data_IF_088978769331
#
_entry.id   IF_088978769331
#
_cell.length_a   1.000
_cell.length_b   1.000
_cell.length_c   1.000
_cell.angle_alpha   90.00
_cell.angle_beta   90.00
_cell.angle_gamma   90.00
#
_symmetry.space_group_name_H-M   'P 1'
#
loop_
_entity.id
_entity.type
_entity.pdbx_description
1 polymer ?
#
# COMPACT_ATOMS: atom_id res chain seq x y z
N UNK A 1 -1.32 -4.82 17.52
CA UNK A 1 -0.64 -6.07 17.19
C UNK A 1 0.68 -5.90 16.68
N UNK A 2 1.44 -7.01 16.06
CA UNK A 2 2.87 -7.35 16.25
C UNK A 2 2.72 -7.33 14.98
N UNK A 3 3.80 -6.12 13.71
CA UNK A 3 4.45 -6.11 12.51
C UNK A 3 6.00 -6.55 12.50
N UNK A 4 5.91 -7.65 11.19
CA UNK A 4 7.18 -8.26 11.09
C UNK A 4 7.86 -7.33 9.65
N UNK A 5 8.42 -6.89 10.02
CA UNK A 5 9.65 -6.22 8.77
C UNK A 5 10.37 -7.30 8.29
N UNK A 6 10.21 -6.89 6.72
CA UNK A 6 10.96 -8.10 5.66
C UNK A 6 11.17 -6.83 5.11
N UNK A 7 12.86 -7.41 4.97
CA UNK A 7 14.02 -6.57 4.18
C UNK A 7 14.01 -7.65 2.72
N UNK A 8 14.82 -6.75 1.59
CA UNK A 8 15.43 -7.23 0.81
C UNK A 8 16.09 -8.30 1.12
N UNK A 9 16.02 -9.64 0.65
CA UNK A 9 16.99 -10.71 0.57
C UNK A 9 16.64 -11.81 1.89
N UNK A 10 15.62 -11.47 2.39
CA UNK A 10 15.08 -12.15 3.48
C UNK A 10 13.91 -13.39 2.52
N UNK A 11 13.95 -14.62 3.46
CA UNK A 11 13.56 -15.69 2.79
C UNK A 11 11.55 -15.32 2.88
N UNK A 12 11.27 -15.10 1.59
CA UNK A 12 9.83 -14.73 1.62
C UNK A 12 9.16 -16.26 1.38
N UNK A 13 9.48 -17.30 1.32
CA UNK A 13 9.28 -18.46 1.18
C UNK A 13 7.76 -18.99 1.97
N UNK A 14 7.49 -18.16 3.34
CA UNK A 14 6.38 -18.50 4.20
C UNK A 14 4.99 -17.63 3.58
N UNK A 15 5.54 -16.48 2.66
CA UNK A 15 4.51 -15.96 2.16
C UNK A 15 3.72 -16.31 0.39
N UNK A 16 2.40 -16.67 0.71
CA UNK A 16 1.46 -17.52 -0.80
C UNK A 16 1.29 -16.33 -1.53
N UNK A 17 1.25 -15.65 -2.46
CA UNK A 17 1.06 -15.04 -3.49
C UNK A 17 0.11 -14.98 -3.98
N UNK A 18 -1.27 -15.42 -3.96
CA UNK A 18 -2.28 -15.63 -5.09
C UNK A 18 -2.53 -15.02 -6.25
N UNK A 19 -1.18 -14.76 -6.82
CA UNK A 19 -0.76 -15.26 -8.08
C UNK A 19 -0.29 -13.60 -9.24
N UNK A 20 -0.41 -13.19 -8.50
CA UNK A 20 -0.08 -11.52 -9.54
C UNK A 20 0.97 -10.46 -9.06
N UNK A 21 1.37 -10.92 -8.02
CA UNK A 21 2.63 -10.19 -7.20
C UNK A 21 3.60 -11.10 -6.07
N UNK A 22 4.35 -11.23 -7.27
CA UNK A 22 5.62 -12.07 -6.43
C UNK A 22 6.15 -11.19 -5.91
N UNK A 23 6.07 -11.22 -4.27
CA UNK A 23 6.68 -10.05 -3.37
C UNK A 23 8.33 -9.67 -3.44
N UNK A 24 8.96 -11.24 -3.44
CA UNK A 24 10.53 -10.70 -3.99
C UNK A 24 11.12 -9.87 -5.07
N UNK A 25 10.17 -9.58 -6.22
CA UNK A 25 10.07 -8.59 -6.92
C UNK A 25 9.46 -7.30 -6.78
N UNK A 26 8.83 -7.09 -5.79
CA UNK A 26 8.77 -5.83 -5.10
C UNK A 26 9.86 -5.03 -5.25
N UNK A 27 10.72 -5.61 -4.32
CA UNK A 27 11.94 -4.87 -3.82
C UNK A 27 12.87 -4.47 -5.19
N UNK A 28 13.06 -5.18 -5.92
CA UNK A 28 13.54 -4.91 -6.97
C UNK A 28 13.10 -3.72 -8.12
N UNK A 29 11.41 -3.57 -7.82
CA UNK A 29 10.84 -2.55 -8.78
C UNK A 29 11.14 -1.24 -8.30
N UNK A 30 10.84 -0.19 -9.17
CA UNK A 30 10.85 1.45 -8.70
C UNK A 30 8.67 1.35 -8.46
N UNK A 31 8.14 1.97 -7.42
CA UNK A 31 7.70 2.80 -6.95
C UNK A 31 7.16 3.92 -7.72
N UNK A 32 6.25 4.32 -8.33
CA UNK A 32 5.80 5.27 -9.07
C UNK A 32 4.39 5.90 -8.86
N UNK A 33 4.81 7.27 -8.27
CA UNK A 33 3.64 8.14 -8.14
C UNK A 33 3.25 8.97 -9.65
N UNK A 34 1.97 9.45 -9.55
CA UNK A 34 1.54 10.38 -11.19
C UNK A 34 2.61 10.92 -11.36
N UNK A 35 3.20 11.78 -10.65
CA UNK A 35 4.11 12.89 -10.81
C UNK A 35 5.80 12.42 -10.71
N UNK A 36 5.66 11.38 -10.09
CA UNK A 36 7.62 11.07 -10.27
C UNK A 36 7.86 9.37 -9.58
N UNK A 37 8.98 9.19 -9.72
CA UNK A 37 9.77 8.05 -8.80
C UNK A 37 10.10 8.27 -7.71
N UNK A 38 9.62 7.62 -6.67
CA UNK A 38 10.09 7.78 -4.91
C UNK A 38 11.64 6.60 -5.27
N UNK A 39 11.32 5.50 -6.52
CA UNK A 39 12.35 4.44 -5.91
C UNK A 39 12.09 2.90 -5.34
N UNK A 40 12.95 2.62 -5.16
CA UNK A 40 12.59 0.88 -4.37
C UNK A 40 12.22 1.06 -3.52
N UNK A 41 11.19 0.00 -2.81
CA UNK A 41 11.08 -0.23 -1.27
C UNK A 41 12.52 -0.48 -0.44
N UNK A 42 11.85 0.22 0.55
CA UNK A 42 12.61 -0.01 1.85
C UNK A 42 12.56 -1.83 2.47
N UNK A 43 11.29 -1.66 2.65
CA UNK A 43 11.01 -3.03 3.47
C UNK A 43 9.34 -3.58 3.08
N UNK A 44 8.66 -4.15 3.67
CA UNK A 44 7.51 -5.04 3.90
C UNK A 44 7.09 -4.65 5.10
N UNK A 45 5.86 -4.53 5.43
CA UNK A 45 5.40 -4.57 7.05
C UNK A 45 3.69 -5.76 6.73
N UNK A 46 4.13 -6.88 7.56
CA UNK A 46 3.43 -7.90 7.57
C UNK A 46 2.36 -8.14 9.08
N UNK A 47 1.30 -8.05 8.93
CA UNK A 47 0.97 -8.72 10.06
C UNK A 47 1.02 -9.84 11.06
N UNK A 48 0.14 -9.75 12.08
CA UNK A 48 0.42 -11.14 12.85
C UNK A 48 -0.23 -12.32 11.99
N UNK A 49 -1.08 -12.00 10.89
CA UNK A 49 -1.54 -13.06 10.29
C UNK A 49 -0.79 -13.46 9.07
N UNK A 50 0.72 -13.13 8.99
CA UNK A 50 1.73 -13.32 7.86
C UNK A 50 1.08 -12.78 6.42
N UNK A 51 -0.26 -11.48 7.07
CA UNK A 51 -0.08 -10.95 5.11
C UNK A 51 0.60 -9.37 5.30
N UNK A 52 1.70 -9.11 4.21
CA UNK A 52 2.09 -8.51 3.02
C UNK A 52 0.77 -6.95 3.37
N UNK A 53 0.86 -6.08 4.22
CA UNK A 53 0.24 -5.15 4.04
C UNK A 53 0.72 -3.79 3.59
N UNK A 54 1.58 -3.67 3.82
CA UNK A 54 2.47 -2.16 3.39
C UNK A 54 3.76 -2.68 2.76
N UNK A 55 4.08 -1.88 2.40
CA UNK A 55 5.50 -1.27 1.78
C UNK A 55 5.77 0.02 1.89
N UNK A 56 7.42 -0.12 2.43
CA UNK A 56 8.33 1.08 3.34
C UNK A 56 8.71 1.79 1.92
N UNK A 57 8.77 3.07 1.58
CA UNK A 57 8.69 3.90 0.91
C UNK A 57 10.19 5.31 1.38
N UNK A 58 10.99 5.62 1.06
CA UNK A 58 11.73 6.65 1.13
C UNK A 58 11.04 8.24 0.57
N UNK A 59 11.25 9.19 1.13
CA UNK A 59 10.24 10.66 0.67
C UNK A 59 11.70 11.03 0.19
N UNK A 60 13.00 10.74 0.32
CA UNK A 60 14.22 11.31 -0.04
C UNK A 60 14.20 12.76 -1.13
N UNK A 61 13.91 11.98 -2.18
CA UNK A 61 12.92 12.33 -4.05
C UNK A 61 11.82 13.72 -3.42
N UNK A 62 11.56 13.99 -2.76
CA UNK A 62 10.72 14.98 -2.33
C UNK A 62 11.29 15.99 -1.58
N UNK A 63 11.82 17.15 -2.17
CA UNK A 63 12.17 18.39 -1.63
C UNK A 63 12.91 18.48 -0.46
N UNK A 64 13.07 19.69 0.26
CA UNK A 64 13.70 19.59 1.25
C UNK A 64 12.88 19.04 2.73
N UNK A 65 11.71 19.06 2.91
CA UNK A 65 10.85 18.70 3.94
C UNK A 65 10.54 16.91 3.56
N UNK A 66 10.96 16.67 2.67
CA UNK A 66 10.91 14.78 2.81
C UNK A 66 12.00 14.33 3.14
N UNK A 67 13.30 15.21 3.15
CA UNK A 67 14.36 14.08 3.67
C UNK A 67 14.04 13.89 4.56
N UNK A 68 14.76 12.20 4.76
CA UNK A 68 14.86 11.80 5.95
C UNK A 68 13.48 10.83 6.31
N UNK A 69 12.57 10.81 5.43
CA UNK A 69 11.54 10.60 6.15
C UNK A 69 10.58 9.33 5.17
N UNK A 70 10.71 7.97 5.88
CA UNK A 70 9.76 7.19 5.03
C UNK A 70 8.63 7.06 5.59
N UNK A 71 7.76 6.38 4.57
CA UNK A 71 6.32 6.45 5.11
C UNK A 71 6.03 4.92 4.30
N UNK A 72 4.70 4.40 5.20
CA UNK A 72 4.17 3.06 4.63
C UNK A 72 3.33 3.61 3.47
N UNK A 73 2.98 2.51 2.38
CA UNK A 73 2.31 2.92 1.44
C UNK A 73 1.88 1.36 1.56
N UNK A 74 0.06 1.49 1.40
CA UNK A 74 -1.39 0.08 0.93
C UNK A 74 -0.56 -0.71 0.22
N UNK A 75 -0.35 -1.84 0.21
CA UNK A 75 -0.37 -2.74 -1.32
C UNK A 75 -1.65 -3.13 -1.77
N UNK A 76 -2.57 -2.49 -1.24
CA UNK A 76 -3.92 -2.55 -1.69
C UNK A 76 -3.87 -0.85 -2.57
N UNK A 77 -3.04 0.00 -2.79
CA UNK A 77 -2.88 1.08 -3.34
C UNK A 77 -2.41 1.06 -5.15
N UNK A 78 -1.61 -0.30 -5.24
CA UNK A 78 -0.94 -0.67 -6.42
C UNK A 78 -2.17 -0.60 -7.42
N UNK A 79 -1.59 -0.16 -8.65
CA UNK A 79 -2.83 0.15 -9.68
C UNK A 79 -2.36 -0.89 -10.68
N UNK A 80 -0.88 -0.90 -11.01
CA UNK A 80 -0.09 -2.15 -11.95
C UNK A 80 1.39 -2.45 -11.45
N UNK A 81 1.64 -3.34 -12.43
CA UNK A 81 2.85 -3.86 -12.06
C UNK A 81 3.48 -3.80 -13.42
N UNK A 82 4.75 -3.60 -14.09
CA UNK A 82 5.43 -3.79 -15.04
C UNK A 82 6.58 -4.86 -14.69
N UNK A 83 7.89 -4.79 -15.45
CA UNK A 83 9.08 -5.26 -15.41
C UNK A 83 9.83 -4.67 -14.61
N UNK A 84 9.53 -3.50 -14.31
CA UNK A 84 10.35 -2.12 -13.29
C UNK A 84 9.90 -1.67 -12.59
N UNK A 85 8.73 -1.74 -12.44
CA UNK A 85 8.03 -0.43 -11.88
C UNK A 85 6.89 -0.82 -11.16
N UNK A 86 6.25 -0.49 -10.42
CA UNK A 86 4.96 -0.56 -9.24
C UNK A 86 4.65 0.73 -9.97
N UNK A 87 2.81 1.09 -10.14
CA UNK A 87 2.21 2.08 -9.96
C UNK A 87 1.49 2.53 -9.12
N UNK A 88 1.40 3.49 -8.51
CA UNK A 88 0.20 3.94 -7.86
C UNK A 88 -0.05 5.35 -8.08
N UNK A 89 -1.34 5.33 -7.64
CA UNK A 89 -2.35 6.76 -8.29
C UNK A 89 -2.35 7.70 -6.80
N UNK A 90 -1.18 8.28 -6.53
CA UNK A 90 -1.15 9.32 -5.76
C UNK A 90 -0.25 10.64 -6.02
N UNK A 91 -0.31 11.74 -5.85
CA UNK A 91 1.02 12.58 -6.30
C UNK A 91 2.21 12.64 -5.28
N UNK A 92 3.19 12.50 -5.27
CA UNK A 92 4.40 12.44 -4.12
C UNK A 92 4.18 12.97 -3.42
N UNK A 93 3.44 14.72 -3.69
CA UNK A 93 3.69 15.93 -2.38
C UNK A 93 2.47 15.26 -1.40
N UNK A 94 1.09 14.30 -1.85
CA UNK A 94 0.36 14.41 -0.44
C UNK A 94 0.88 12.95 0.27
N UNK A 95 2.13 12.92 0.01
CA UNK A 95 2.93 11.49 0.74
C UNK A 95 3.47 12.14 2.00
N UNK A 96 3.45 13.21 2.12
CA UNK A 96 3.91 13.82 3.18
C UNK A 96 3.14 13.99 4.77
N UNK A 97 1.79 14.12 4.01
CA UNK A 97 0.81 14.09 5.10
C UNK A 97 1.25 12.54 5.95
N UNK A 98 1.41 11.47 5.50
CA UNK A 98 1.68 10.47 6.37
C UNK A 98 2.91 10.88 7.24
N UNK A 99 2.24 10.13 8.29
CA UNK A 99 3.33 10.18 9.76
C UNK A 99 4.70 9.44 9.41
N UNK A 100 5.72 9.96 9.63
CA UNK A 100 7.24 9.40 9.14
C UNK A 100 7.64 7.57 9.86
N UNK A 101 7.45 6.57 9.07
CA UNK A 101 7.59 5.33 9.56
C UNK A 101 9.00 5.22 10.00
N UNK A 102 9.51 4.76 11.48
CA UNK A 102 10.25 4.03 11.86
C UNK A 102 10.69 2.09 12.66
N UNK A 103 11.91 2.07 11.75
CA UNK A 103 11.78 1.17 12.49
C UNK A 103 11.90 0.27 13.45
N UNK A 104 12.47 1.16 14.53
CA UNK A 104 12.70 1.17 15.95
C UNK A 104 11.66 1.84 16.27
N UNK A 105 10.41 1.82 16.07
CA UNK A 105 9.16 2.46 16.78
C UNK A 105 7.67 1.49 15.86
N UNK A 106 6.97 1.03 16.68
CA UNK A 106 5.66 0.89 16.63
C UNK A 106 4.81 1.40 15.43
N UNK A 107 4.51 0.25 14.55
CA UNK A 107 3.84 0.85 13.75
C UNK A 107 2.16 1.31 14.06
N UNK A 108 1.87 2.50 14.03
CA UNK A 108 0.68 3.55 14.81
C UNK A 108 -0.56 3.38 13.76
N UNK A 109 -1.99 3.05 14.87
CA UNK A 109 -2.91 2.90 13.91
C UNK A 109 -3.15 4.47 13.28
N UNK A 110 -2.45 5.66 13.76
CA UNK A 110 -2.51 6.86 12.77
C UNK A 110 -2.05 7.21 11.74
N UNK A 111 -0.89 6.20 11.87
CA UNK A 111 -0.07 6.07 10.18
C UNK A 111 -1.07 5.22 9.19
N UNK A 112 -1.66 4.33 9.82
CA UNK A 112 -2.03 3.43 9.14
C UNK A 112 -3.45 4.54 8.61
N UNK A 113 -4.23 4.58 9.28
CA UNK A 113 -5.23 5.67 9.08
C UNK A 113 -5.00 6.56 7.81
N UNK A 114 -3.75 7.52 7.83
CA UNK A 114 -3.52 8.49 7.37
C UNK A 114 -2.81 8.09 6.07
N UNK A 115 -2.52 6.87 5.91
CA UNK A 115 -1.89 5.88 4.34
C UNK A 115 -3.65 5.66 3.98
N UNK A 116 -4.26 5.20 4.28
CA UNK A 116 -5.58 4.15 3.92
C UNK A 116 -6.48 5.96 3.57
N UNK A 117 -6.45 6.82 4.03
CA UNK A 117 -7.19 8.01 4.03
C UNK A 117 -6.77 8.88 1.98
N UNK A 118 -5.23 8.96 2.02
CA UNK A 118 -4.51 9.84 0.99
C UNK A 118 -5.05 8.82 -0.02
N UNK A 119 -5.44 7.26 -0.10
CA UNK A 119 -5.08 6.40 -1.04
C UNK A 119 -6.56 6.39 -1.51
N UNK A 120 -7.73 7.11 -0.79
CA UNK A 120 -9.57 6.54 -0.34
C UNK A 120 -9.59 5.28 -0.50
N UNK A 121 -8.61 4.19 0.56
CA UNK A 121 -9.11 2.86 0.83
C UNK A 121 -9.73 2.79 2.08
N UNK A 122 -10.51 1.38 1.45
CA UNK A 122 -11.29 1.24 2.99
C UNK A 122 -10.73 0.71 4.23
N UNK A 123 -10.38 1.08 5.20
CA UNK A 123 -9.75 0.27 6.61
C UNK A 123 -10.29 -1.03 6.10
N UNK A 124 -8.52 -1.67 6.10
CA UNK A 124 -8.83 -3.37 6.13
C UNK A 124 -9.50 -4.27 7.24
N UNK A 125 -9.02 -3.33 8.50
CA UNK A 125 -9.84 -3.31 9.83
C UNK A 125 -11.01 -3.31 10.67
N UNK A 126 -11.48 -2.91 9.62
CA UNK A 126 -13.10 -2.46 9.57
C UNK A 126 -14.44 -3.16 8.72
N UNK A 127 -13.79 -4.18 8.21
CA UNK A 127 -14.73 -4.83 7.39
C UNK A 127 -15.59 -4.36 6.50
N UNK A 128 -16.52 -5.10 6.42
CA UNK A 128 -17.58 -4.12 5.67
C UNK A 128 -17.99 -2.71 5.50
N UNK A 129 -18.08 -2.19 7.54
CA UNK A 129 -18.43 -0.94 7.70
C UNK A 129 -17.37 0.15 6.96
N UNK A 130 -16.04 -0.35 6.53
CA UNK A 130 -14.94 0.90 6.59
C UNK A 130 -15.06 0.88 4.68
N UNK A 131 -15.88 0.07 4.03
CA UNK A 131 -15.86 0.00 2.84
C UNK A 131 -17.37 1.40 2.34
N UNK A 132 -18.13 1.38 3.24
CA UNK A 132 -19.03 2.28 3.10
C UNK A 132 -18.87 3.67 3.58
N UNK A 133 -17.77 3.85 4.30
CA UNK A 133 -17.54 4.98 5.06
C UNK A 133 -16.19 5.56 4.06
N UNK A 134 -15.13 4.55 3.61
CA UNK A 134 -14.24 4.75 2.52
C UNK A 134 -14.96 5.46 1.25
N UNK A 135 -15.87 5.03 0.53
CA UNK A 135 -16.94 5.41 -0.37
C UNK A 135 -17.36 7.01 -0.57
N UNK A 136 -18.58 7.22 0.85
CA UNK A 136 -18.58 8.50 1.24
C UNK A 136 -17.14 9.15 1.18
N UNK A 137 -16.01 8.98 1.77
CA UNK A 137 -15.21 10.04 1.98
C UNK A 137 -14.63 10.52 0.61
N UNK A 138 -14.59 9.42 0.23
CA UNK A 138 -13.65 9.95 -1.45
C UNK A 138 -14.85 10.92 -2.46
N UNK A 139 -16.21 10.79 -2.41
CA UNK A 139 -17.40 11.37 -2.51
C UNK A 139 -16.95 12.66 -2.42
N UNK A 140 -17.18 12.68 -0.58
CA UNK A 140 -16.46 14.09 -0.60
C UNK A 140 -15.18 14.99 -0.81
N UNK A 141 -14.63 14.44 -0.60
CA UNK A 141 -12.62 14.63 -0.77
C UNK A 141 -13.14 15.44 -2.83
N UNK A 142 -13.49 14.84 -3.23
CA UNK A 142 -13.68 15.44 -4.95
C UNK A 142 -14.51 16.75 -4.09
N UNK A 143 -15.29 16.43 -4.00
CA UNK A 143 -16.64 17.63 -3.84
C UNK A 143 -15.65 19.09 -3.26
N UNK A 144 -14.77 18.80 -2.34
CA UNK A 144 -14.68 19.93 -1.46
C UNK A 144 -12.79 20.16 -1.80
N UNK A 145 -12.70 19.85 -3.14
CA UNK A 145 -11.19 20.11 -3.59
C UNK A 145 -11.08 20.77 -5.08
N UNK A 146 -12.72 20.91 -5.36
CA UNK A 146 -13.19 21.20 -6.93
C UNK A 146 -12.79 19.93 -7.83
N UNK A 147 -11.88 18.96 -7.78
CA UNK A 147 -11.22 18.45 -8.51
C UNK A 147 -12.00 17.05 -9.08
N UNK A 148 -13.06 18.06 -9.65
CA UNK A 148 -13.91 16.63 -10.72
C UNK A 148 -12.97 16.28 -11.91
N UNK A 149 -12.66 15.03 -12.03
CA UNK A 149 -11.82 14.39 -13.39
C UNK A 149 -13.07 14.92 -14.35
N UNK A 150 -12.56 15.40 -15.07
CA UNK A 150 -13.57 16.14 -16.66
C UNK A 150 -13.75 14.88 -17.44
N UNK A 151 -13.49 13.92 -17.25
CA UNK A 151 -14.00 12.52 -17.24
C UNK A 151 -14.58 11.82 -15.89
N UNK A 152 -15.68 11.48 -16.01
CA UNK A 152 -15.65 10.50 -15.11
C UNK A 152 -15.50 8.99 -15.70
N UNK A 153 -14.24 8.59 -14.70
CA UNK A 153 -13.89 6.91 -15.25
C UNK A 153 -15.31 6.45 -15.42
N UNK A 154 -14.65 5.72 -16.73
CA UNK A 154 -16.13 5.01 -16.95
C UNK A 154 -16.63 3.71 -16.26
N UNK A 155 -15.40 3.16 -15.25
CA UNK A 155 -15.48 2.72 -13.96
C UNK A 155 -15.12 3.38 -12.97
N UNK A 156 -15.88 3.33 -11.87
CA UNK A 156 -15.71 3.79 -10.53
C UNK A 156 -14.29 3.16 -10.01
N UNK A 157 -13.58 3.75 -9.24
CA UNK A 157 -11.84 3.28 -9.07
C UNK A 157 -12.57 2.12 -8.10
N UNK A 158 -13.88 1.75 -7.23
CA UNK A 158 -14.55 0.75 -6.45
C UNK A 158 -15.13 -0.38 -7.58
N UNK A 159 -15.29 -0.10 -8.72
CA UNK A 159 -16.17 -0.80 -9.51
C UNK A 159 -15.79 -2.48 -9.81
N UNK A 160 -15.63 -3.11 -9.00
CA UNK A 160 -15.24 -4.20 -8.52
C UNK A 160 -15.56 -5.37 -10.48
N UNK A 161 -13.83 -5.21 -10.86
CA UNK A 161 -13.68 -6.22 -11.90
C UNK A 161 -13.10 -7.10 -10.98
N UNK A 162 -13.65 -8.20 -10.23
CA UNK A 162 -13.92 -9.23 -9.58
C UNK A 162 -12.09 -9.14 -9.60
N UNK A 163 -11.79 -8.51 -8.63
CA UNK A 163 -10.50 -8.55 -8.24
C UNK A 163 -10.15 -9.19 -7.02
N UNK A 164 -9.47 -10.03 -6.67
CA UNK A 164 -9.40 -11.20 -5.63
C UNK A 164 -8.20 -10.07 -4.46
N UNK A 165 -8.88 -10.18 -3.35
CA UNK A 165 -8.01 -9.90 -2.23
C UNK A 165 -7.08 -10.96 -2.03
N UNK A 166 -5.99 -10.17 -2.29
CA UNK A 166 -4.13 -11.14 -2.01
C UNK A 166 -4.33 -11.43 -0.64
N UNK A 167 -4.96 -13.03 -0.81
CA UNK A 167 -4.89 -13.76 0.85
C UNK A 167 -3.85 -14.59 0.62
N UNK A 168 -2.95 -14.27 1.65
CA UNK A 168 -1.43 -15.10 1.91
C UNK A 168 -1.76 -15.97 2.57
N UNK A 169 -2.34 -17.07 2.21
CA UNK A 169 -2.24 -18.27 3.04
C UNK A 169 -1.24 -19.10 3.29
N UNK A 170 -1.71 -20.18 4.38
CA UNK A 170 -0.16 -20.94 5.09
C UNK A 170 -0.34 -22.48 4.40
N UNK A 171 0.57 -22.42 3.20
CA UNK A 171 1.04 -24.20 3.55
C UNK A 171 1.11 -25.27 5.10
N UNK A 172 0.16 -26.01 4.90
CA UNK A 172 0.68 -27.46 5.83
C UNK A 172 1.32 -28.18 5.66
N UNK A 173 2.73 -28.17 5.75
CA UNK A 173 3.56 -29.33 5.58
C UNK A 173 2.84 -30.31 6.11
N UNK A 174 2.43 -31.42 6.02
CA UNK A 174 2.05 -32.62 6.24
C UNK A 174 3.44 -33.25 6.55
N UNK A 175 4.08 -33.31 7.82
CA UNK A 175 4.82 -34.43 8.03
C UNK A 175 4.32 -35.69 8.15
N UNK A 176 4.46 -36.43 6.91
CA UNK A 176 4.07 -38.14 6.56
C UNK A 176 5.45 -38.68 7.62
N UNK A 177 5.29 -39.34 8.53
CA UNK A 177 5.76 -40.35 8.92
C UNK A 177 5.44 -41.69 8.54
#
# INVERSE_FOLDING_TARGET
MAWIELQNGDDLSYFESDGEIDLGGIFSKSVQCIDRSLGKPLALLADDGLVVRYFVVSLDVISEYGKGKDVIIPIDAIRGIDAENIYIEVVSDELEDIPSYRSDRPLTIDMERAAYRIFGLPAYWEGEAGLEESENYFYRYLESHEVYPKRIPKRMPYERQSGKVVHFTRRRKYQNK
#
